data_IF_354881474287
#
_entry.id   IF_354881474287
#
_cell.length_a   1.000
_cell.length_b   1.000
_cell.length_c   1.000
_cell.angle_alpha   90.00
_cell.angle_beta   90.00
_cell.angle_gamma   90.00
#
_symmetry.space_group_name_H-M   'P 1'
#
loop_
_entity.id
_entity.type
_entity.pdbx_description
1 polymer ?
#
# COMPACT_ATOMS: atom_id res chain seq x y z
N UNK A 1 0.77 -16.48 -6.47
CA UNK A 1 1.49 -16.89 -4.67
C UNK A 1 2.91 -16.04 -5.04
N UNK A 2 4.09 -16.62 -5.91
CA UNK A 2 5.49 -15.91 -6.23
C UNK A 2 5.69 -14.49 -5.94
N UNK A 3 4.70 -13.62 -6.78
CA UNK A 3 4.78 -12.36 -6.92
C UNK A 3 4.81 -11.67 -5.26
N UNK A 4 3.86 -12.18 -4.71
CA UNK A 4 4.01 -11.39 -2.96
C UNK A 4 5.34 -11.92 -2.35
N UNK A 5 5.71 -12.70 -2.55
CA UNK A 5 7.56 -12.72 -1.92
C UNK A 5 8.34 -12.14 -1.89
N UNK A 6 8.71 -12.02 -3.56
CA UNK A 6 9.02 -11.54 -4.07
C UNK A 6 9.12 -10.10 -4.01
N UNK A 7 7.82 -9.49 -4.35
CA UNK A 7 7.82 -7.70 -3.87
C UNK A 7 8.17 -7.78 -2.49
N UNK A 8 8.53 -8.55 -1.43
CA UNK A 8 9.56 -8.24 -0.03
C UNK A 8 10.10 -8.62 -0.09
N UNK A 9 11.19 -9.18 -0.69
CA UNK A 9 12.42 -9.66 -0.33
C UNK A 9 12.75 -8.23 -1.42
N UNK A 10 12.51 -8.16 -2.63
CA UNK A 10 12.71 -6.80 -3.47
C UNK A 10 12.92 -5.56 -2.38
N UNK A 11 11.76 -4.84 -1.86
CA UNK A 11 11.95 -4.13 -0.56
C UNK A 11 12.60 -4.15 0.63
N UNK A 12 12.98 -5.36 1.28
CA UNK A 12 14.00 -5.63 1.66
C UNK A 12 15.35 -5.17 1.16
N UNK A 13 15.56 -5.93 0.08
CA UNK A 13 16.95 -5.71 -0.70
C UNK A 13 16.91 -3.98 -1.23
N UNK A 14 16.15 -3.12 -0.46
CA UNK A 14 16.60 -1.97 -1.12
C UNK A 14 16.10 -1.50 -2.72
N UNK A 15 15.70 -2.34 -3.36
CA UNK A 15 15.63 -2.40 -4.84
C UNK A 15 14.48 -2.29 -5.19
N UNK A 16 13.76 -0.87 -5.27
CA UNK A 16 12.48 -0.06 -5.48
C UNK A 16 12.13 -0.56 -7.04
N UNK A 17 12.88 -0.59 -7.81
CA UNK A 17 12.99 0.07 -9.18
C UNK A 17 12.52 -1.84 -9.98
N UNK A 18 13.33 -2.58 -9.00
CA UNK A 18 12.71 -4.22 -9.64
C UNK A 18 11.53 -4.10 -9.30
N UNK A 19 11.32 -4.16 -8.23
CA UNK A 19 9.96 -4.18 -6.91
C UNK A 19 8.97 -3.49 -7.65
N UNK A 20 8.99 -1.99 -8.25
CA UNK A 20 7.60 -1.65 -8.84
C UNK A 20 6.85 -1.96 -10.36
N UNK A 21 8.23 -2.69 -11.41
CA UNK A 21 8.07 -3.39 -12.42
C UNK A 21 6.90 -4.71 -12.20
N UNK A 22 7.38 -5.43 -10.93
CA UNK A 22 6.82 -6.65 -11.07
C UNK A 22 5.10 -6.33 -10.64
N UNK A 23 5.08 -5.18 -9.46
CA UNK A 23 3.87 -5.35 -8.70
C UNK A 23 2.92 -3.99 -9.15
N UNK A 24 3.78 -3.66 -10.24
CA UNK A 24 2.75 -2.75 -11.33
C UNK A 24 1.96 -3.78 -12.53
N UNK A 25 3.04 -4.90 -12.97
CA UNK A 25 1.80 -6.40 -13.55
C UNK A 25 1.02 -6.87 -12.86
N UNK A 26 1.58 -6.93 -11.27
CA UNK A 26 0.49 -7.49 -10.63
C UNK A 26 -1.01 -6.66 -10.35
N UNK A 27 -0.46 -5.16 -10.42
CA UNK A 27 -1.21 -4.15 -10.05
C UNK A 27 -2.66 -4.25 -11.26
N UNK A 28 -2.29 -4.11 -12.99
CA UNK A 28 -3.15 -4.66 -13.85
C UNK A 28 -3.69 -6.02 -13.79
N UNK A 29 -3.06 -6.81 -13.19
CA UNK A 29 -3.65 -8.09 -13.36
C UNK A 29 -4.71 -8.36 -12.26
N UNK A 30 -4.91 -7.69 -11.21
CA UNK A 30 -5.48 -7.73 -9.85
C UNK A 30 -6.93 -7.23 -9.84
N UNK A 31 -7.75 -5.90 -11.07
CA UNK A 31 -8.41 -5.02 -11.20
C UNK A 31 -9.52 -5.34 -10.82
N UNK A 32 -10.20 -7.09 -10.96
CA UNK A 32 -11.08 -7.46 -10.39
C UNK A 32 -11.11 -8.26 -8.95
N UNK A 33 -10.07 -8.02 -8.35
CA UNK A 33 -9.62 -9.21 -7.23
C UNK A 33 -9.61 -7.93 -6.14
N UNK A 34 -10.15 -7.58 -5.07
CA UNK A 34 -10.18 -6.56 -4.30
C UNK A 34 -9.17 -6.77 -3.11
N UNK A 35 -9.26 -8.02 -2.98
CA UNK A 35 -8.21 -8.77 -1.49
C UNK A 35 -6.32 -8.56 -2.70
N UNK A 36 -6.17 -8.76 -3.65
CA UNK A 36 -5.27 -8.57 -4.69
C UNK A 36 -4.90 -7.67 -4.70
N UNK A 37 -5.65 -6.34 -5.02
CA UNK A 37 -6.07 -4.80 -5.18
C UNK A 37 -5.21 -4.36 -3.93
N UNK A 38 -5.81 -4.73 -3.12
CA UNK A 38 -5.47 -4.44 -1.43
C UNK A 38 -3.70 -4.96 -1.45
N UNK A 39 -3.51 -5.60 -1.51
CA UNK A 39 -1.93 -6.11 -1.26
C UNK A 39 -0.69 -5.76 -2.03
N UNK A 40 -1.28 -5.02 -3.96
CA UNK A 40 -0.27 -4.50 -4.72
C UNK A 40 -0.39 -2.93 -4.48
N UNK A 41 -1.29 -2.45 -4.19
CA UNK A 41 -1.64 -1.27 -3.49
C UNK A 41 -0.23 -0.87 -2.08
N UNK A 42 -0.37 -1.82 -1.00
CA UNK A 42 0.60 -1.71 0.26
C UNK A 42 1.76 -2.40 -0.22
N UNK A 43 2.15 -2.98 -1.44
CA UNK A 43 3.34 -3.16 -1.62
C UNK A 43 3.77 -2.04 -2.69
N UNK A 44 3.20 -1.50 -3.45
CA UNK A 44 3.41 0.17 -4.24
C UNK A 44 3.57 0.62 -3.09
N UNK A 45 2.85 1.34 -2.29
CA UNK A 45 3.39 2.30 -1.47
C UNK A 45 4.36 2.36 -0.71
N UNK A 46 4.91 0.80 -0.56
CA UNK A 46 5.90 0.46 -0.14
C UNK A 46 7.14 1.32 -0.68
N UNK A 47 7.25 0.37 -2.24
CA UNK A 47 8.17 0.68 -3.09
C UNK A 47 8.51 1.95 -3.10
N UNK A 48 7.63 2.74 -3.24
CA UNK A 48 7.76 4.79 -3.21
C UNK A 48 8.46 5.14 -2.16
N UNK A 49 7.96 4.38 -1.34
CA UNK A 49 8.49 4.66 0.28
C UNK A 49 10.24 4.85 0.29
N UNK A 50 10.34 3.89 -0.18
CA UNK A 50 11.50 3.95 -0.55
C UNK A 50 12.21 4.15 -1.27
N UNK A 51 11.67 4.74 -2.18
CA UNK A 51 12.27 5.78 -3.31
C UNK A 51 12.22 7.56 -2.83
N UNK A 52 11.76 7.11 -1.50
CA UNK A 52 11.47 8.78 -1.61
C UNK A 52 10.02 9.88 -1.59
N UNK A 53 9.27 8.77 -2.60
CA UNK A 53 8.29 9.21 -3.78
C UNK A 53 7.39 9.26 -2.61
N UNK A 54 7.24 9.86 -1.48
CA UNK A 54 6.11 10.09 -0.22
C UNK A 54 4.67 10.33 -0.71
N UNK A 55 4.40 11.25 -1.40
CA UNK A 55 2.83 11.68 -2.06
C UNK A 55 2.54 10.12 -2.90
N UNK A 56 3.14 9.91 -3.90
CA UNK A 56 2.85 8.48 -4.61
C UNK A 56 2.91 7.77 -3.67
N UNK A 57 3.74 7.15 -2.71
CA UNK A 57 3.39 6.16 -1.62
C UNK A 57 1.99 6.77 -0.86
N UNK A 58 1.67 7.74 -0.70
CA UNK A 58 0.70 7.70 0.04
C UNK A 58 -1.02 7.65 -0.75
N UNK A 59 -0.31 8.21 -2.22
CA UNK A 59 -1.80 7.87 -3.64
C UNK A 59 -1.97 6.03 -3.35
N UNK A 60 -1.01 5.68 -3.00
CA UNK A 60 -1.56 4.05 -3.44
C UNK A 60 -1.47 3.66 -1.95
N UNK A 61 -1.30 4.11 -0.85
CA UNK A 61 -1.67 3.52 0.65
C UNK A 61 -3.42 4.32 0.61
N UNK A 62 -3.67 5.47 -0.71
CA UNK A 62 -5.02 5.36 -0.22
C UNK A 62 -5.70 4.69 -1.06
N UNK A 63 -5.12 4.33 -2.09
CA UNK A 63 -5.95 3.07 -3.02
C UNK A 63 -6.32 1.83 -2.08
N UNK A 64 -5.46 1.09 -1.40
CA UNK A 64 -5.43 -0.09 -0.59
C UNK A 64 -6.82 0.75 0.72
N UNK A 65 -6.89 1.16 1.02
CA UNK A 65 -7.74 1.50 2.15
C UNK A 65 -9.75 1.44 1.72
N UNK A 66 -9.26 2.33 0.14
CA UNK A 66 -10.64 1.95 -0.60
C UNK A 66 -11.25 0.51 -1.31
N UNK A 67 -10.51 -0.11 -1.48
CA UNK A 67 -9.85 -1.62 -1.81
C UNK A 67 -10.26 -2.21 -0.76
N UNK A 68 -10.17 -2.40 0.80
CA UNK A 68 -10.69 -2.90 1.57
C UNK A 68 -12.31 -2.27 2.42
N UNK A 69 -12.59 -1.04 1.94
CA UNK A 69 -14.01 -0.68 2.29
C UNK A 69 -14.92 -1.88 1.21
N UNK A 70 -15.36 -3.09 2.48
CA UNK A 70 -16.08 -4.29 2.17
C UNK A 70 -15.53 -5.39 2.14
N UNK A 71 -14.39 -5.34 2.69
CA UNK A 71 -13.49 -6.89 3.03
C UNK A 71 -13.67 -7.01 4.34
N UNK A 72 -13.53 -7.93 5.59
CA UNK A 72 -13.63 -8.46 6.46
C UNK A 72 -12.41 -8.83 6.94
N UNK A 73 -11.05 -8.67 6.18
CA UNK A 73 -10.24 -9.29 6.33
C UNK A 73 -8.99 -8.40 7.09
N UNK A 74 -8.78 -9.19 8.35
CA UNK A 74 -8.14 -8.98 9.21
C UNK A 74 -6.34 -8.75 8.96
N UNK A 75 -5.90 -9.44 7.85
CA UNK A 75 -4.95 -8.82 7.45
C UNK A 75 -4.35 -8.05 6.37
N UNK A 76 -5.78 -7.80 5.87
CA UNK A 76 -5.40 -6.05 5.32
C UNK A 76 -5.67 -4.88 6.20
N UNK A 77 -6.47 -4.98 7.00
CA UNK A 77 -6.23 -4.64 8.03
C UNK A 77 -5.06 -4.22 8.71
N UNK A 78 -4.50 -4.95 9.46
CA UNK A 78 -3.02 -4.86 9.19
C UNK A 78 -2.08 -4.40 8.81
N UNK A 79 -2.12 -4.48 7.19
CA UNK A 79 -0.86 -4.21 6.72
C UNK A 79 -1.45 -2.18 6.26
N UNK A 80 -2.70 -1.94 6.36
CA UNK A 80 -2.66 -0.60 6.73
C UNK A 80 -2.15 0.10 7.31
N UNK A 81 -2.68 -0.52 9.11
CA UNK A 81 -1.85 -0.38 10.20
C UNK A 81 -0.27 -0.32 10.29
N UNK A 82 -0.04 -0.97 9.19
CA UNK A 82 1.53 -0.87 9.40
C UNK A 82 2.29 -0.19 8.55
N UNK A 83 1.45 0.54 7.26
CA UNK A 83 1.64 1.37 6.04
C UNK A 83 1.40 2.88 7.07
N UNK A 84 0.29 3.13 7.96
CA UNK A 84 0.01 4.20 8.54
C UNK A 84 1.10 4.66 9.49
N UNK A 85 1.48 3.53 10.17
CA UNK A 85 3.15 3.87 11.09
C UNK A 85 4.24 4.27 10.22
N UNK A 86 4.51 3.58 9.09
CA UNK A 86 5.68 4.39 8.19
C UNK A 86 5.25 5.66 7.65
N UNK A 87 4.11 6.00 7.25
CA UNK A 87 3.70 7.03 6.60
C UNK A 87 3.55 8.19 7.58
N UNK A 88 3.49 8.02 8.99
CA UNK A 88 3.40 9.27 10.04
C UNK A 88 4.43 9.97 10.28
N UNK A 89 5.78 9.80 10.27
CA UNK A 89 6.55 10.95 9.69
C UNK A 89 6.82 12.19 8.59
N UNK A 90 5.49 11.53 7.70
CA UNK A 90 5.09 12.73 6.98
C UNK A 90 3.95 12.81 6.51
N UNK A 91 3.46 13.75 7.68
CA UNK A 91 1.74 13.65 8.02
C UNK A 91 1.72 15.45 7.39
N UNK A 92 2.63 15.92 7.58
CA UNK A 92 3.12 16.94 6.62
C UNK A 92 2.70 16.96 4.98
N UNK A 93 2.83 16.04 4.32
CA UNK A 93 2.28 15.72 3.13
C UNK A 93 0.97 15.94 2.68
N UNK A 94 0.33 16.79 1.96
CA UNK A 94 -1.17 16.41 2.30
C UNK A 94 -1.68 15.13 1.83
N UNK A 95 -1.30 14.45 0.78
CA UNK A 95 -1.60 13.12 0.21
C UNK A 95 -1.86 12.28 1.97
N UNK A 96 -0.69 12.00 2.74
CA UNK A 96 -0.67 11.57 3.64
C UNK A 96 -1.94 11.84 4.59
N UNK A 97 -2.08 12.89 4.92
CA UNK A 97 -3.13 13.82 5.19
C UNK A 97 -4.36 12.90 5.12
N UNK A 98 -4.49 13.00 3.74
CA UNK A 98 -5.80 12.61 3.37
C UNK A 98 -6.03 10.99 3.33
N UNK A 99 -4.86 10.38 3.21
CA UNK A 99 -4.86 8.64 3.66
C UNK A 99 -5.17 8.79 4.79
N UNK A 100 -4.37 9.10 5.93
CA UNK A 100 -4.70 8.89 7.34
C UNK A 100 -6.36 9.08 7.69
N UNK A 101 -7.06 9.93 7.27
CA UNK A 101 -8.61 10.56 7.46
C UNK A 101 -9.26 9.44 6.88
N UNK A 102 -9.10 8.86 5.96
CA UNK A 102 -9.67 7.81 5.18
C UNK A 102 -9.27 6.32 5.87
N UNK A 103 -8.34 6.11 6.81
CA UNK A 103 -7.96 5.08 7.77
C UNK A 103 -8.91 5.43 8.88
N UNK A 104 -8.67 6.47 9.33
CA UNK A 104 -9.98 6.60 10.35
C UNK A 104 -11.18 5.96 10.64
N UNK A 105 -11.31 6.72 9.21
CA UNK A 105 -12.80 6.42 9.08
C UNK A 105 -13.51 4.73 8.95
N UNK A 106 -12.00 3.82 8.22
CA UNK A 106 -12.61 2.43 7.99
C UNK A 106 -12.11 1.83 9.85
N UNK A 107 -11.28 2.06 10.54
CA UNK A 107 -10.72 1.89 11.76
C UNK A 107 -11.50 1.97 12.49
N UNK A 108 -12.37 2.74 12.83
CA UNK A 108 -13.46 3.76 13.73
C UNK A 108 -14.86 2.72 13.55
N UNK A 109 -15.24 2.49 12.19
CA UNK A 109 -16.29 2.08 11.84
C UNK A 109 -16.24 0.79 11.90
#
# INVERSE_FOLDING_TARGET
MFASHAGTCWIELRKPDEARAMLQLLWNATTDQARRRVYGAVQLSRAELLNGDVEQAASYATTAVESVAGLTSQRSRNHLVQLRKQLAPYHHVAAVEEFERRVDLLLEG
#
